data_IF_232372643840
#
_entry.id   IF_232372643840
#
_cell.length_a   1.000
_cell.length_b   1.000
_cell.length_c   1.000
_cell.angle_alpha   90.00
_cell.angle_beta   90.00
_cell.angle_gamma   90.00
#
_symmetry.space_group_name_H-M   'P 1'
#
loop_
_entity.id
_entity.type
_entity.pdbx_description
1 polymer ?
#
# COMPACT_ATOMS: atom_id res chain seq x y z
N UNK A 1 -26.16 -25.35 43.55
CA UNK A 1 -25.17 -25.71 44.85
C UNK A 1 -23.84 -25.55 44.55
N UNK A 2 -23.34 -23.70 45.23
CA UNK A 2 -22.20 -23.66 45.83
C UNK A 2 -21.22 -23.85 45.72
N UNK A 3 -19.98 -22.80 45.21
CA UNK A 3 -19.60 -21.96 46.62
C UNK A 3 -17.81 -21.11 45.16
N UNK A 4 -18.17 -20.29 44.89
CA UNK A 4 -17.18 -19.52 45.98
C UNK A 4 -15.86 -19.69 46.19
N UNK A 5 -14.80 -19.07 45.91
CA UNK A 5 -14.35 -17.54 46.33
C UNK A 5 -12.35 -18.04 45.79
N UNK A 6 -11.71 -17.10 45.72
CA UNK A 6 -11.20 -15.95 46.31
C UNK A 6 -9.76 -15.71 45.56
N UNK A 7 -9.91 -14.52 45.29
CA UNK A 7 -8.95 -13.14 45.12
C UNK A 7 -7.55 -13.15 46.11
N UNK A 8 -6.48 -12.44 45.82
CA UNK A 8 -5.33 -11.57 46.47
C UNK A 8 -4.83 -10.86 45.31
N UNK A 9 -5.09 -9.84 45.90
CA UNK A 9 -3.50 -8.77 45.92
C UNK A 9 -2.59 -8.88 46.44
N UNK A 10 -1.28 -8.47 45.55
CA UNK A 10 -0.47 -7.91 46.78
C UNK A 10 0.37 -7.13 45.71
N UNK A 11 0.46 -5.96 46.45
CA UNK A 11 0.98 -4.18 45.78
C UNK A 11 1.99 -4.18 46.43
N UNK A 12 3.69 -3.93 46.36
CA UNK A 12 4.41 -3.22 47.32
C UNK A 12 5.14 -2.59 46.40
N UNK A 13 5.72 -1.46 46.61
CA UNK A 13 6.57 -0.46 46.05
C UNK A 13 7.66 -0.01 46.77
N UNK A 14 8.63 0.69 46.59
CA UNK A 14 9.53 1.31 47.33
C UNK A 14 10.86 1.07 47.07
N UNK A 15 12.09 1.16 46.97
CA UNK A 15 12.54 3.06 46.78
C UNK A 15 14.19 2.53 46.72
N UNK A 16 14.33 4.14 46.37
CA UNK A 16 15.92 4.55 46.31
C UNK A 16 16.89 4.38 47.50
N UNK A 17 18.32 4.02 47.05
CA UNK A 17 19.00 4.63 48.03
C UNK A 17 20.17 4.82 47.11
N UNK A 18 20.26 6.22 47.12
CA UNK A 18 22.06 6.70 47.14
C UNK A 18 22.97 6.53 47.57
N UNK A 19 24.11 6.32 47.80
CA UNK A 19 25.62 6.49 48.42
C UNK A 19 26.59 6.69 47.74
N UNK A 20 27.15 8.25 48.00
CA UNK A 20 28.18 8.65 47.66
C UNK A 20 29.07 8.03 48.05
N UNK A 21 30.87 8.12 47.56
CA UNK A 21 31.72 7.55 48.59
C UNK A 21 32.94 7.46 47.48
N UNK A 22 33.67 8.81 48.32
CA UNK A 22 35.52 9.49 47.39
C UNK A 22 36.43 8.69 47.97
N UNK A 23 37.70 8.87 46.70
CA UNK A 23 39.18 9.10 47.20
C UNK A 23 39.68 7.88 46.66
N UNK A 24 40.66 8.34 45.99
CA UNK A 24 41.99 9.46 46.69
C UNK A 24 42.81 9.06 45.73
N UNK A 25 44.14 10.08 45.13
CA UNK A 25 45.32 10.24 45.17
C UNK A 25 46.08 9.31 44.66
N UNK A 26 47.04 9.31 43.54
CA UNK A 26 48.08 10.87 43.56
C UNK A 26 48.73 10.04 42.42
N UNK A 27 49.62 10.58 41.51
CA UNK A 27 51.20 12.05 41.23
C UNK A 27 50.98 12.59 39.64
N UNK A 28 51.38 13.82 39.58
CA UNK A 28 51.64 14.25 38.56
C UNK A 28 53.44 14.07 38.67
N UNK A 29 54.52 14.29 38.22
CA UNK A 29 54.90 15.88 37.58
C UNK A 29 55.25 16.19 36.39
N UNK A 30 55.22 17.17 35.59
CA UNK A 30 55.80 18.21 35.21
C UNK A 30 56.56 18.18 33.88
N UNK A 31 56.84 18.58 32.72
CA UNK A 31 57.47 19.90 32.51
C UNK A 31 57.12 20.42 30.92
N UNK A 32 56.66 21.27 30.67
CA UNK A 32 56.55 22.47 29.40
C UNK A 32 57.79 22.34 28.42
N UNK A 33 58.14 22.55 27.18
CA UNK A 33 57.39 24.29 27.10
C UNK A 33 56.72 25.14 26.05
N UNK A 34 56.13 25.88 26.44
CA UNK A 34 55.21 26.47 24.92
C UNK A 34 56.33 27.08 23.76
N UNK A 35 55.35 26.97 22.54
CA UNK A 35 56.23 27.75 21.76
C UNK A 35 54.93 28.83 20.83
N UNK A 36 54.49 30.10 20.92
CA UNK A 36 53.68 30.93 20.34
C UNK A 36 54.00 30.44 18.80
N UNK A 37 52.91 30.79 18.24
CA UNK A 37 52.36 31.31 16.53
C UNK A 37 51.39 32.01 16.15
N UNK A 38 51.64 32.71 15.54
CA UNK A 38 50.13 34.60 15.48
C UNK A 38 49.14 34.04 14.98
N UNK A 39 47.95 34.58 15.24
CA UNK A 39 46.94 34.57 14.75
C UNK A 39 46.70 35.36 13.72
N UNK A 40 45.73 34.14 12.25
CA UNK A 40 45.35 34.70 11.04
C UNK A 40 44.02 35.07 11.18
N UNK A 41 43.69 36.62 11.02
CA UNK A 41 42.35 36.83 10.90
C UNK A 41 41.79 36.31 9.40
N UNK A 42 41.03 35.16 9.75
CA UNK A 42 40.38 35.11 8.35
C UNK A 42 38.84 36.27 8.23
N UNK A 43 37.77 36.66 7.27
CA UNK A 43 36.90 37.48 7.25
C UNK A 43 35.99 35.95 7.43
N UNK A 44 34.93 36.41 7.96
CA UNK A 44 33.55 35.64 8.46
C UNK A 44 32.30 36.30 7.23
N UNK A 45 32.82 35.01 6.47
CA UNK A 45 31.66 35.10 5.22
C UNK A 45 30.50 34.81 6.04
N UNK A 46 29.36 36.04 5.34
CA UNK A 46 28.12 36.11 6.20
C UNK A 46 27.65 34.98 4.85
N UNK A 47 26.97 33.66 5.35
CA UNK A 47 26.19 32.99 4.71
C UNK A 47 24.75 33.74 5.57
N UNK A 48 23.85 33.69 4.08
CA UNK A 48 22.44 33.99 4.12
C UNK A 48 21.80 33.41 5.95
N UNK A 49 20.85 34.13 5.71
CA UNK A 49 20.21 33.40 6.94
C UNK A 49 19.01 32.64 6.33
N UNK A 50 18.96 31.54 6.57
CA UNK A 50 17.77 30.42 6.34
C UNK A 50 16.47 31.64 6.70
N UNK A 51 15.75 31.54 6.03
CA UNK A 51 14.04 32.30 6.57
C UNK A 51 13.43 30.95 7.45
N UNK A 52 13.24 31.55 8.77
CA UNK A 52 12.43 30.67 9.58
C UNK A 52 11.26 30.10 9.08
N UNK A 53 10.95 29.12 8.97
CA UNK A 53 9.92 28.09 8.78
C UNK A 53 8.45 29.01 8.96
N UNK A 54 7.45 29.27 8.07
CA UNK A 54 6.35 29.59 8.21
C UNK A 54 5.67 28.95 9.10
N UNK A 55 4.54 29.72 9.91
CA UNK A 55 3.89 29.10 11.14
C UNK A 55 3.03 27.81 10.65
N UNK A 56 3.08 27.00 10.77
CA UNK A 56 2.02 25.64 10.13
C UNK A 56 0.25 25.65 9.98
N UNK A 57 -0.02 27.34 10.57
CA UNK A 57 -1.55 27.04 10.15
C UNK A 57 -2.00 28.01 9.07
N UNK A 58 -0.98 28.45 8.22
CA UNK A 58 -1.79 28.92 6.93
C UNK A 58 -1.64 27.78 5.82
N UNK A 59 -0.92 26.71 6.12
CA UNK A 59 -0.35 25.63 4.68
C UNK A 59 -1.79 25.28 4.45
N UNK A 60 -2.13 25.03 2.85
CA UNK A 60 -3.09 24.68 1.95
C UNK A 60 -2.30 23.41 1.18
N UNK A 61 -2.96 22.25 0.76
CA UNK A 61 -2.80 21.12 0.43
C UNK A 61 -3.95 20.75 -0.63
N UNK A 62 -3.87 20.16 -1.36
CA UNK A 62 -4.34 19.86 -2.51
C UNK A 62 -4.12 17.73 -2.49
N UNK A 63 -5.37 17.42 -1.94
CA UNK A 63 -5.10 15.71 -2.19
C UNK A 63 -6.11 14.69 -3.48
N UNK A 64 -5.53 14.35 -4.07
CA UNK A 64 -6.22 13.66 -5.16
C UNK A 64 -6.12 12.28 -5.09
N UNK A 65 -7.85 11.72 -4.74
CA UNK A 65 -7.53 10.20 -4.46
C UNK A 65 -7.67 9.75 -6.23
N UNK A 66 -7.92 8.46 -6.27
CA UNK A 66 -8.23 7.75 -7.71
C UNK A 66 -9.89 8.13 -7.68
N UNK A 67 -10.78 7.76 -6.58
CA UNK A 67 -12.02 7.91 -6.57
C UNK A 67 -12.58 7.75 -5.30
N UNK A 68 -14.14 8.68 -4.90
CA UNK A 68 -14.51 8.36 -3.79
C UNK A 68 -15.28 6.56 -3.97
N UNK A 69 -15.90 5.93 -4.69
CA UNK A 69 -16.62 5.08 -4.81
C UNK A 69 -16.31 3.77 -4.05
N UNK A 70 -15.15 3.32 -3.66
CA UNK A 70 -14.85 2.63 -1.99
C UNK A 70 -14.69 3.10 -1.52
N UNK A 71 -14.77 1.87 0.01
CA UNK A 71 -14.69 2.60 1.05
C UNK A 71 -13.39 2.59 1.99
N UNK A 72 -12.22 2.33 0.56
CA UNK A 72 -11.17 2.32 0.99
C UNK A 72 -10.75 4.25 0.86
N UNK A 73 -11.02 4.50 -0.30
CA UNK A 73 -10.68 5.78 -0.30
C UNK A 73 -11.25 6.71 0.88
N UNK A 74 -12.71 6.31 1.56
CA UNK A 74 -13.42 7.09 2.15
C UNK A 74 -12.23 6.97 3.45
N UNK A 75 -11.56 5.80 3.69
CA UNK A 75 -10.82 5.64 5.15
C UNK A 75 -9.24 6.45 4.91
N UNK A 76 -9.01 6.76 3.84
CA UNK A 76 -7.49 7.62 3.14
C UNK A 76 -7.89 8.55 3.67
N UNK A 77 -9.18 9.16 3.02
CA UNK A 77 -9.42 10.37 3.17
C UNK A 77 -10.12 10.87 4.05
N UNK A 78 -10.39 10.13 5.32
CA UNK A 78 -10.49 9.91 6.72
C UNK A 78 -9.64 10.60 7.33
N UNK A 79 -8.37 10.03 6.75
CA UNK A 79 -6.54 10.15 7.76
C UNK A 79 -6.44 11.33 7.02
N UNK A 80 -6.33 11.26 5.92
CA UNK A 80 -6.36 12.95 5.59
C UNK A 80 -6.84 13.59 6.42
N UNK A 81 -7.82 13.62 6.46
CA UNK A 81 -8.60 15.20 7.25
C UNK A 81 -8.48 15.22 8.56
N UNK A 82 -8.44 13.62 9.46
CA UNK A 82 -7.78 13.85 10.65
C UNK A 82 -6.41 14.64 10.98
N UNK A 83 -5.55 14.29 9.95
CA UNK A 83 -4.26 14.94 10.39
C UNK A 83 -4.34 16.01 10.32
N UNK A 84 -5.02 16.23 8.84
CA UNK A 84 -4.86 17.65 8.80
C UNK A 84 -5.72 18.38 9.89
N UNK A 85 -6.51 18.37 10.67
CA UNK A 85 -6.85 18.82 11.84
C UNK A 85 -5.95 19.02 12.66
N UNK A 86 -5.40 18.09 13.14
CA UNK A 86 -4.40 17.84 14.05
C UNK A 86 -3.49 19.19 13.69
N UNK A 87 -2.86 18.90 12.77
CA UNK A 87 -1.56 19.71 12.38
C UNK A 87 -1.76 20.68 11.89
N UNK A 88 -3.28 21.66 12.13
CA UNK A 88 -3.63 23.07 11.87
C UNK A 88 -3.98 23.57 10.25
N UNK A 89 -3.97 22.50 9.40
CA UNK A 89 -3.82 22.92 8.03
C UNK A 89 -4.82 22.75 7.07
N UNK A 90 -4.84 23.71 5.89
CA UNK A 90 -6.05 23.05 5.20
C UNK A 90 -6.07 22.08 3.71
N UNK A 91 -6.85 21.63 4.06
CA UNK A 91 -7.12 20.57 2.70
C UNK A 91 -8.19 20.30 2.10
N UNK A 92 -8.10 19.96 0.57
CA UNK A 92 -9.17 20.24 -0.41
C UNK A 92 -8.90 18.22 -0.53
N UNK A 93 -10.01 17.96 -0.67
CA UNK A 93 -10.08 16.24 -1.18
C UNK A 93 -10.78 16.51 -2.86
N UNK A 94 -10.19 15.59 -3.57
CA UNK A 94 -10.68 15.76 -4.83
C UNK A 94 -10.77 14.09 -5.12
N UNK A 95 -11.16 13.92 -6.19
CA UNK A 95 -10.92 12.76 -7.14
C UNK A 95 -11.93 12.62 -8.64
N UNK A 96 -11.86 11.59 -9.48
CA UNK A 96 -12.55 11.39 -10.26
C UNK A 96 -14.17 10.63 -10.18
N UNK A 97 -15.12 10.45 -10.86
CA UNK A 97 -15.72 9.56 -10.81
C UNK A 97 -15.47 8.32 -10.46
N UNK A 98 -14.99 7.88 -11.14
CA UNK A 98 -14.36 6.45 -11.45
C UNK A 98 -12.62 6.35 -11.49
N UNK A 99 -12.25 5.47 -11.00
CA UNK A 99 -10.66 5.01 -11.35
C UNK A 99 -9.98 5.30 -12.70
N UNK A 100 -11.12 4.70 -13.36
CA UNK A 100 -11.02 4.82 -14.80
C UNK A 100 -10.94 5.91 -15.69
N UNK A 101 -10.79 7.19 -14.78
CA UNK A 101 -11.58 8.27 -15.60
C UNK A 101 -10.51 9.35 -15.19
N UNK A 102 -9.29 8.46 -16.07
CA UNK A 102 -7.61 9.07 -15.53
C UNK A 102 -7.69 10.69 -16.07
N UNK A 103 -8.30 11.34 -17.36
CA UNK A 103 -8.79 12.51 -17.91
C UNK A 103 -8.87 13.25 -16.80
N UNK A 104 -10.16 13.14 -16.24
CA UNK A 104 -10.79 13.82 -15.38
C UNK A 104 -9.45 14.18 -14.13
N UNK A 105 -8.76 13.26 -13.93
CA UNK A 105 -7.48 13.17 -12.99
C UNK A 105 -6.80 14.23 -12.94
N UNK A 106 -6.03 14.42 -14.44
CA UNK A 106 -4.85 14.48 -14.76
C UNK A 106 -5.44 16.41 -14.62
N UNK A 107 -6.87 16.51 -15.17
CA UNK A 107 -7.56 18.02 -15.15
C UNK A 107 -7.45 18.18 -13.72
N UNK A 108 -7.54 17.84 -12.79
CA UNK A 108 -7.77 17.85 -11.39
C UNK A 108 -6.56 18.51 -10.69
N UNK A 109 -5.77 17.96 -11.37
CA UNK A 109 -3.76 17.88 -11.03
C UNK A 109 -3.56 19.02 -11.00
N UNK A 110 -3.43 19.35 -12.63
CA UNK A 110 -3.33 20.62 -12.98
C UNK A 110 -4.29 21.84 -12.56
N UNK A 111 -5.45 21.81 -12.03
CA UNK A 111 -6.81 22.89 -11.41
C UNK A 111 -5.67 23.19 -10.16
N UNK A 112 -5.36 21.84 -9.02
CA UNK A 112 -4.75 22.44 -8.33
C UNK A 112 -3.43 22.62 -8.58
N UNK A 113 -2.62 22.31 -9.59
CA UNK A 113 -0.88 22.99 -9.53
C UNK A 113 -1.35 24.51 -10.09
N UNK A 114 -2.00 24.97 -10.73
CA UNK A 114 -2.52 26.43 -11.34
C UNK A 114 -3.40 27.24 -9.92
N UNK A 115 -3.63 26.15 -8.91
CA UNK A 115 -4.74 27.29 -7.43
C UNK A 115 -3.34 28.24 -6.54
N UNK A 116 -3.76 29.46 -6.62
CA UNK A 116 -2.80 30.31 -5.67
C UNK A 116 -2.78 29.79 -4.58
N UNK A 117 -1.64 29.86 -3.79
CA UNK A 117 -0.98 29.70 -2.31
C UNK A 117 -1.28 28.57 -2.51
N UNK A 118 -1.27 27.20 -2.90
CA UNK A 118 -1.01 26.06 -2.48
C UNK A 118 0.12 25.50 -2.14
N UNK A 119 0.42 25.00 -1.39
CA UNK A 119 1.39 24.76 -0.48
C UNK A 119 1.94 22.93 -0.86
N UNK A 120 1.57 22.21 -1.77
CA UNK A 120 1.52 21.17 -1.91
C UNK A 120 -0.08 20.57 -1.93
N UNK A 121 0.83 18.99 -2.98
CA UNK A 121 -0.18 18.33 -3.48
C UNK A 121 0.08 16.76 -3.29
N UNK A 122 -0.88 15.94 -2.57
CA UNK A 122 -0.80 14.57 -2.29
C UNK A 122 -1.90 13.76 -3.59
N UNK A 123 -0.96 13.09 -4.42
CA UNK A 123 -1.65 11.89 -5.22
C UNK A 123 -1.50 10.67 -5.39
N UNK A 124 -2.84 10.01 -5.13
CA UNK A 124 -2.91 8.91 -5.73
C UNK A 124 -3.06 8.73 -7.43
N UNK A 125 -2.20 8.20 -7.81
CA UNK A 125 -2.21 8.02 -9.64
C UNK A 125 -3.06 7.28 -9.95
N UNK A 126 -4.53 7.56 -10.65
CA UNK A 126 -4.60 5.99 -11.70
C UNK A 126 -4.18 5.75 -12.74
N UNK A 127 -3.24 6.01 -13.68
CA UNK A 127 -2.28 6.26 -14.65
C UNK A 127 -0.77 6.31 -13.85
N UNK A 128 0.38 5.64 -14.42
CA UNK A 128 1.55 5.85 -14.29
C UNK A 128 2.24 6.95 -15.04
N UNK A 129 1.84 7.40 -15.80
CA UNK A 129 2.39 7.91 -17.46
C UNK A 129 1.47 9.21 -17.83
N UNK A 130 0.12 9.77 -17.09
CA UNK A 130 -0.74 10.15 -17.74
C UNK A 130 -0.49 11.40 -17.21
N UNK A 131 0.34 11.68 -15.61
CA UNK A 131 0.99 12.41 -14.54
C UNK A 131 2.19 13.18 -15.13
N UNK A 132 2.53 12.66 -15.96
CA UNK A 132 4.10 13.15 -15.97
C UNK A 132 4.48 14.63 -16.46
N UNK A 133 4.01 15.31 -17.18
CA UNK A 133 3.79 16.93 -17.58
C UNK A 133 3.19 17.29 -16.81
N UNK A 134 1.98 17.16 -15.71
CA UNK A 134 1.90 17.62 -15.10
C UNK A 134 2.86 17.82 -13.37
N UNK A 135 3.41 16.81 -13.46
CA UNK A 135 4.09 16.69 -12.31
C UNK A 135 5.90 17.87 -12.88
N UNK A 136 5.96 17.77 -13.78
CA UNK A 136 6.97 18.84 -14.22
C UNK A 136 7.02 19.71 -14.21
N UNK A 137 5.39 20.03 -14.76
CA UNK A 137 4.67 21.48 -14.61
C UNK A 137 4.46 22.23 -12.64
N UNK A 138 4.70 21.30 -11.92
CA UNK A 138 4.23 20.95 -10.38
C UNK A 138 5.77 21.46 -9.86
N UNK A 139 6.46 20.87 -10.47
CA UNK A 139 7.99 21.03 -10.46
C UNK A 139 9.04 22.52 -10.75
N UNK A 140 8.19 22.34 -11.83
CA UNK A 140 8.94 24.28 -12.36
C UNK A 140 8.39 25.54 -11.30
N UNK A 141 7.21 25.33 -10.92
CA UNK A 141 6.84 25.96 -10.09
C UNK A 141 6.72 26.11 -8.34
N UNK A 142 7.82 24.75 -8.40
CA UNK A 142 8.26 24.13 -6.83
C UNK A 142 6.93 24.06 -5.68
N UNK A 143 5.92 23.44 -6.20
CA UNK A 143 4.70 22.86 -5.32
C UNK A 143 5.40 21.44 -5.24
N UNK A 144 5.50 21.30 -3.89
CA UNK A 144 6.11 19.63 -3.43
C UNK A 144 4.86 18.71 -3.66
N UNK A 145 5.14 17.51 -4.36
CA UNK A 145 4.41 16.52 -4.66
C UNK A 145 4.18 15.54 -3.83
N UNK A 146 3.73 14.65 -3.12
CA UNK A 146 3.89 13.21 -2.21
C UNK A 146 2.94 12.63 -3.29
N UNK A 147 3.50 11.36 -3.19
CA UNK A 147 2.11 10.22 -4.15
C UNK A 147 1.66 9.24 -2.99
N UNK A 148 0.80 8.55 -2.98
CA UNK A 148 0.20 8.17 -2.13
C UNK A 148 -0.57 7.04 -2.37
N UNK A 149 -0.65 5.28 -1.68
CA UNK A 149 -0.97 4.86 -2.34
C UNK A 149 -0.90 4.00 -3.74
N UNK A 150 -0.21 4.40 -4.76
CA UNK A 150 0.52 4.32 -5.79
C UNK A 150 1.02 5.35 -6.44
N UNK A 151 2.39 4.54 -6.57
CA UNK A 151 3.72 5.81 -7.21
C UNK A 151 3.60 6.27 -8.31
N UNK A 152 4.86 7.01 -9.05
CA UNK A 152 5.05 7.26 -10.38
C UNK A 152 6.39 6.87 -11.10
N UNK A 153 6.63 5.72 -10.75
CA UNK A 153 8.24 5.43 -11.17
C UNK A 153 8.82 6.21 -12.17
N UNK A 154 8.37 6.28 -13.65
CA UNK A 154 9.04 7.05 -14.36
C UNK A 154 8.51 8.87 -14.21
N UNK A 155 8.15 9.21 -13.04
CA UNK A 155 8.37 10.81 -12.52
C UNK A 155 9.40 11.86 -13.11
N UNK A 156 9.28 12.55 -13.77
CA UNK A 156 11.12 13.54 -13.57
C UNK A 156 11.59 13.88 -12.27
N UNK A 157 13.07 13.61 -12.32
CA UNK A 157 13.79 13.39 -11.23
C UNK A 157 13.23 14.85 -10.22
N UNK A 158 12.82 14.25 -9.02
CA UNK A 158 12.57 15.74 -8.04
C UNK A 158 11.02 16.07 -8.40
N UNK A 159 10.38 15.93 -9.53
CA UNK A 159 8.71 15.66 -9.26
C UNK A 159 8.03 16.27 -8.24
N UNK A 160 8.17 14.56 -7.60
CA UNK A 160 7.96 13.62 -6.30
C UNK A 160 8.78 13.83 -5.16
N UNK A 161 8.56 14.10 -4.37
CA UNK A 161 9.11 14.44 -3.12
C UNK A 161 9.34 12.91 -2.29
N UNK A 162 8.41 12.34 -2.35
CA UNK A 162 8.18 11.24 -1.46
C UNK A 162 6.73 9.98 -2.06
N UNK A 163 7.03 8.90 -1.81
CA UNK A 163 5.56 8.26 -2.15
C UNK A 163 5.79 7.29 -0.40
N UNK A 164 4.04 7.65 -0.37
CA UNK A 164 3.84 6.67 1.23
C UNK A 164 2.40 5.75 0.32
N UNK A 165 2.65 4.73 0.21
CA UNK A 165 2.48 3.15 -0.21
C UNK A 165 2.95 1.96 0.32
N UNK A 166 1.57 1.10 0.00
CA UNK A 166 1.94 -0.45 0.31
C UNK A 166 3.23 -0.84 -0.64
N UNK A 167 3.84 -1.92 -0.10
CA UNK A 167 4.83 -2.82 -0.98
C UNK A 167 3.99 -3.54 -1.19
N UNK A 168 3.10 -3.38 -2.71
CA UNK A 168 2.12 -4.00 -3.50
C UNK A 168 2.48 -5.23 -3.98
N UNK A 169 3.93 -4.90 -4.31
CA UNK A 169 4.63 -6.17 -4.87
C UNK A 169 4.70 -7.51 -3.78
N UNK A 170 4.84 -7.14 -2.63
CA UNK A 170 4.80 -8.22 -1.60
C UNK A 170 3.79 -8.08 -0.93
N UNK A 171 2.69 -7.17 -0.88
CA UNK A 171 1.22 -7.88 -0.73
C UNK A 171 0.82 -8.69 -1.42
N UNK A 172 1.03 -8.61 -2.66
CA UNK A 172 0.45 -9.56 -3.82
C UNK A 172 1.32 -11.01 -3.48
N UNK A 173 2.84 -10.56 -3.17
CA UNK A 173 3.43 -12.32 -3.20
C UNK A 173 2.55 -12.76 -1.81
N UNK A 174 1.83 -12.36 -0.80
CA UNK A 174 1.74 -12.48 0.24
C UNK A 174 -0.15 -13.34 0.35
N UNK A 175 -0.79 -13.01 -0.75
CA UNK A 175 -1.86 -13.43 -1.28
C UNK A 175 -1.24 -14.98 -2.30
N UNK A 176 -0.57 -15.01 -3.00
CA UNK A 176 -0.16 -15.98 -3.59
C UNK A 176 0.65 -16.69 -2.66
N UNK A 177 1.19 -16.63 -1.58
CA UNK A 177 2.08 -17.48 -0.82
C UNK A 177 0.77 -18.28 0.11
N UNK A 178 -0.40 -17.69 0.70
CA UNK A 178 -1.59 -17.99 1.53
C UNK A 178 -2.31 -19.14 0.51
N UNK A 179 -2.48 -18.61 -0.93
CA UNK A 179 -3.49 -19.36 -1.75
C UNK A 179 -2.93 -20.40 -2.10
N UNK A 180 -1.61 -20.39 -2.52
CA UNK A 180 -0.98 -21.61 -3.26
C UNK A 180 -1.03 -22.50 -1.60
N UNK A 181 -0.36 -22.22 -0.82
CA UNK A 181 -0.23 -22.97 0.76
C UNK A 181 -1.69 -23.85 0.64
N UNK A 182 -2.75 -23.07 0.81
CA UNK A 182 -4.50 -23.53 0.62
C UNK A 182 -4.61 -24.31 -0.60
N UNK A 183 -4.27 -24.83 -1.88
CA UNK A 183 -4.43 -25.33 -3.23
C UNK A 183 -3.14 -26.20 -3.01
N UNK A 184 -2.53 -26.24 -2.32
CA UNK A 184 -0.89 -27.59 -2.39
C UNK A 184 -1.34 -28.79 -2.88
N UNK A 185 -2.37 -29.47 -1.72
CA UNK A 185 -2.83 -30.36 -1.88
C UNK A 185 -3.33 -30.98 -3.24
N UNK A 186 -4.13 -30.23 -3.70
CA UNK A 186 -5.30 -30.07 -5.03
C UNK A 186 -4.36 -30.06 -6.32
N UNK A 187 -3.47 -29.00 -6.05
CA UNK A 187 -2.71 -28.49 -7.81
C UNK A 187 -1.75 -30.56 -7.31
N UNK A 188 -0.38 -30.97 -6.26
CA UNK A 188 -0.27 -32.19 -6.61
C UNK A 188 -0.98 -33.30 -7.18
N UNK A 189 -2.63 -33.21 -6.66
CA UNK A 189 -3.51 -34.69 -6.62
C UNK A 189 -3.99 -34.59 -8.22
N UNK A 190 -3.67 -33.10 -8.80
CA UNK A 190 -4.35 -32.86 -10.01
C UNK A 190 -3.45 -34.27 -11.57
N UNK A 191 -4.68 -34.29 -12.43
CA UNK A 191 -4.25 -35.53 -13.40
C UNK A 191 -4.24 -34.56 -14.58
N UNK A 192 -4.65 -33.10 -14.72
CA UNK A 192 -4.66 -32.58 -16.08
C UNK A 192 -4.36 -30.93 -15.55
N UNK A 193 -4.16 -29.94 -16.22
CA UNK A 193 -3.68 -28.85 -16.28
C UNK A 193 -5.17 -27.88 -15.11
N UNK A 194 -4.17 -27.70 -13.87
CA UNK A 194 -5.53 -26.29 -12.91
C UNK A 194 -5.72 -24.88 -13.19
N UNK A 195 -6.29 -24.18 -13.44
CA UNK A 195 -6.40 -22.75 -13.23
C UNK A 195 -6.24 -21.91 -11.99
N UNK A 196 -5.64 -20.94 -11.81
CA UNK A 196 -5.95 -19.92 -11.18
C UNK A 196 -6.30 -18.66 -11.74
N UNK A 197 -7.33 -17.96 -11.46
CA UNK A 197 -7.63 -17.04 -12.01
C UNK A 197 -7.14 -15.37 -11.08
N UNK A 198 -6.56 -14.71 -12.04
CA UNK A 198 -6.17 -13.56 -11.31
C UNK A 198 -7.20 -12.23 -11.93
N UNK A 199 -7.88 -11.42 -11.01
CA UNK A 199 -9.14 -9.72 -11.64
C UNK A 199 -8.47 -9.16 -11.19
N UNK A 200 -7.77 -8.14 -12.19
CA UNK A 200 -7.08 -6.85 -11.62
C UNK A 200 -7.88 -5.70 -12.33
N UNK A 201 -8.42 -5.19 -11.61
CA UNK A 201 -9.73 -3.69 -12.15
C UNK A 201 -8.99 -2.92 -12.79
N UNK A 202 -7.69 -2.88 -13.77
CA UNK A 202 -6.88 -2.10 -14.36
C UNK A 202 -5.79 -2.14 -14.63
N UNK A 203 -4.85 -2.45 -15.60
CA UNK A 203 -3.07 -2.41 -15.52
C UNK A 203 -2.60 -0.99 -15.67
N UNK A 204 -2.81 0.08 -15.07
CA UNK A 204 -2.32 1.87 -15.27
C UNK A 204 -2.04 1.95 -14.56
N UNK A 205 -2.38 1.84 -12.78
CA UNK A 205 -1.71 2.22 -12.18
C UNK A 205 -0.45 1.85 -11.38
N UNK A 206 0.36 1.80 -10.73
CA UNK A 206 1.77 0.90 -10.31
C UNK A 206 1.69 -0.16 -9.29
N UNK A 207 0.00 0.59 -8.41
CA UNK A 207 -0.18 -0.28 -6.77
C UNK A 207 -1.09 -1.40 -7.39
N UNK A 208 -1.74 -1.58 -8.86
CA UNK A 208 -2.42 -2.00 -8.91
C UNK A 208 -1.57 -3.22 -9.68
N UNK A 209 -0.61 -3.20 -11.26
CA UNK A 209 -0.17 -3.97 -11.46
C UNK A 209 1.13 -4.33 -10.76
N UNK A 210 1.94 -3.42 -10.13
CA UNK A 210 2.57 -4.09 -9.01
C UNK A 210 2.29 -5.34 -8.12
N UNK A 211 0.92 -5.36 -7.86
CA UNK A 211 0.10 -6.37 -6.48
C UNK A 211 0.33 -7.63 -7.48
N UNK A 212 -0.29 -7.16 -8.30
CA UNK A 212 -0.77 -8.50 -9.77
C UNK A 212 0.34 -9.64 -10.06
N UNK A 213 1.56 -8.37 -10.64
CA UNK A 213 2.56 -9.24 -10.89
C UNK A 213 3.25 -9.70 -9.87
N UNK A 214 3.04 -9.38 -8.47
CA UNK A 214 4.24 -9.95 -7.03
C UNK A 214 3.08 -11.39 -6.86
N UNK A 215 1.44 -11.35 -7.16
CA UNK A 215 0.64 -12.33 -7.18
C UNK A 215 1.91 -13.72 -8.17
N UNK A 216 1.43 -13.12 -9.61
CA UNK A 216 2.14 -14.05 -10.43
C UNK A 216 3.43 -14.92 -9.89
N UNK A 217 4.17 -13.93 -10.09
CA UNK A 217 5.55 -14.07 -9.64
C UNK A 217 5.58 -15.33 -8.50
N UNK A 218 5.11 -14.90 -7.68
CA UNK A 218 5.72 -15.78 -6.38
C UNK A 218 4.37 -16.96 -6.45
N UNK A 219 3.41 -17.22 -6.81
CA UNK A 219 2.70 -18.19 -6.96
C UNK A 219 3.08 -19.32 -8.20
N UNK A 220 4.03 -18.54 -9.39
CA UNK A 220 5.19 -19.49 -10.15
C UNK A 220 6.07 -20.04 -9.38
N UNK A 221 7.17 -19.14 -8.43
CA UNK A 221 8.12 -19.41 -7.72
C UNK A 221 7.63 -20.90 -6.84
N UNK A 222 6.56 -20.51 -6.36
CA UNK A 222 6.23 -22.24 -5.23
C UNK A 222 6.03 -23.03 -6.30
N UNK A 223 5.37 -22.61 -7.25
CA UNK A 223 4.80 -24.06 -8.30
C UNK A 223 6.35 -24.30 -8.86
N UNK A 224 6.83 -23.82 -9.40
CA UNK A 224 8.40 -24.25 -9.60
C UNK A 224 9.41 -24.78 -8.80
N UNK A 225 8.92 -24.72 -7.43
CA UNK A 225 9.85 -25.23 -6.18
C UNK A 225 9.22 -26.45 -5.93
N UNK A 226 8.13 -26.95 -6.35
CA UNK A 226 7.13 -27.94 -5.84
C UNK A 226 7.41 -29.09 -7.70
N UNK A 227 7.89 -28.85 -8.29
CA UNK A 227 8.42 -29.16 -9.96
C UNK A 227 7.30 -29.03 -10.90
N UNK A 228 6.35 -27.91 -10.86
CA UNK A 228 5.32 -27.82 -11.51
C UNK A 228 5.76 -26.40 -12.34
N UNK A 229 5.06 -26.44 -13.50
CA UNK A 229 5.30 -25.68 -14.68
C UNK A 229 3.93 -24.72 -14.55
N UNK A 230 4.14 -23.21 -15.32
CA UNK A 230 3.08 -22.48 -14.83
C UNK A 230 3.10 -21.81 -16.51
N UNK A 231 1.87 -21.85 -16.87
CA UNK A 231 1.49 -20.14 -18.11
C UNK A 231 1.20 -19.57 -17.51
N UNK A 232 1.59 -18.26 -17.55
CA UNK A 232 0.90 -16.89 -17.79
C UNK A 232 -0.03 -16.75 -18.98
N UNK A 233 -1.65 -16.19 -18.77
CA UNK A 233 -1.62 -15.93 -20.18
C UNK A 233 -2.63 -15.27 -19.54
N UNK A 234 -3.94 -14.47 -20.67
CA UNK A 234 -5.08 -13.23 -20.87
C UNK A 234 -4.02 -12.01 -21.14
N UNK A 235 -4.43 -11.07 -20.00
CA UNK A 235 -3.91 -9.29 -20.03
C UNK A 235 -2.43 -9.72 -20.37
N UNK A 236 -1.75 -8.66 -21.60
CA UNK A 236 -0.14 -8.97 -22.13
C UNK A 236 0.66 -7.96 -21.07
N UNK A 237 -0.07 -6.97 -20.76
CA UNK A 237 0.94 -6.02 -19.83
C UNK A 237 1.57 -7.42 -18.69
N UNK A 238 0.44 -8.16 -18.03
CA UNK A 238 0.88 -8.92 -16.77
C UNK A 238 2.20 -10.12 -17.69
N UNK A 239 1.07 -10.59 -18.81
CA UNK A 239 2.05 -11.97 -19.43
C UNK A 239 3.15 -11.23 -19.78
N UNK A 240 3.73 -10.12 -20.17
CA UNK A 240 4.72 -9.30 -20.99
C UNK A 240 6.08 -9.45 -19.34
N UNK A 241 5.25 -8.59 -18.54
CA UNK A 241 5.79 -7.66 -17.13
C UNK A 241 6.37 -8.94 -15.93
N UNK A 242 5.44 -9.76 -16.18
CA UNK A 242 5.73 -11.21 -15.17
C UNK A 242 7.49 -11.56 -15.41
N UNK A 243 8.17 -12.22 -13.98
CA UNK A 243 9.23 -12.54 -14.35
C UNK A 243 9.04 -14.09 -14.51
N UNK A 244 7.85 -14.77 -14.09
CA UNK A 244 7.74 -16.37 -14.17
C UNK A 244 8.54 -17.08 -15.62
N UNK A 245 8.77 -17.87 -15.69
CA UNK A 245 9.26 -18.78 -17.02
C UNK A 245 7.98 -18.51 -18.10
N UNK A 246 8.26 -18.49 -19.04
CA UNK A 246 7.49 -18.19 -20.63
C UNK A 246 7.44 -20.30 -21.19
N UNK A 247 6.22 -20.37 -19.91
CA UNK A 247 5.67 -21.72 -20.10
C UNK A 247 4.44 -21.58 -21.35
N UNK A 248 4.27 -22.79 -22.19
CA UNK A 248 3.20 -22.59 -23.12
C UNK A 248 1.87 -23.28 -22.57
N UNK A 249 0.66 -22.92 -22.70
CA UNK A 249 -0.50 -23.35 -22.12
C UNK A 249 -0.44 -24.48 -22.23
N UNK A 250 0.11 -25.51 -23.43
CA UNK A 250 -0.20 -27.14 -23.60
C UNK A 250 1.08 -27.65 -23.08
N UNK A 251 1.65 -27.03 -22.85
CA UNK A 251 3.14 -27.71 -21.63
C UNK A 251 2.91 -27.50 -19.90
N UNK A 252 1.72 -26.77 -19.62
CA UNK A 252 1.52 -26.03 -18.33
C UNK A 252 1.33 -26.98 -17.37
N UNK A 253 1.49 -27.14 -16.19
CA UNK A 253 1.00 -28.10 -15.08
C UNK A 253 -0.56 -27.18 -14.63
N UNK A 254 0.28 -25.98 -14.27
CA UNK A 254 -0.72 -24.79 -13.76
C UNK A 254 -1.01 -23.25 -14.64
N UNK A 255 -1.98 -23.22 -15.07
CA UNK A 255 -2.23 -21.83 -15.88
C UNK A 255 -3.04 -20.59 -15.27
N UNK A 256 -2.00 -19.65 -14.78
CA UNK A 256 -2.51 -18.67 -14.60
C UNK A 256 -3.11 -17.40 -15.52
N UNK A 257 -4.58 -17.01 -15.49
CA UNK A 257 -4.97 -16.42 -16.24
C UNK A 257 -5.35 -14.71 -15.43
N UNK A 258 -4.90 -14.12 -15.83
CA UNK A 258 -4.88 -12.73 -16.07
C UNK A 258 -5.93 -11.94 -16.51
N UNK A 259 -7.25 -11.61 -16.04
CA UNK A 259 -8.40 -10.72 -16.41
C UNK A 259 -8.13 -9.21 -16.08
N UNK A 260 -8.59 -8.18 -17.24
CA UNK A 260 -8.53 -6.94 -16.75
C UNK A 260 -9.80 -6.68 -17.66
N UNK A 261 -10.73 -5.90 -16.68
CA UNK A 261 -12.17 -5.23 -17.72
C UNK A 261 -11.63 -4.01 -18.21
N UNK A 262 -13.11 -3.22 -19.14
CA UNK A 262 -12.44 -2.44 -19.97
C UNK A 262 -12.75 -1.09 -18.93
N UNK A 263 -13.65 -1.05 -17.87
CA UNK A 263 -13.49 -0.18 -16.50
C UNK A 263 -13.08 -0.77 -15.24
N UNK A 264 -12.63 0.04 -14.32
CA UNK A 264 -13.09 -0.17 -13.06
C UNK A 264 -14.32 -0.13 -12.13
N UNK A 265 -15.30 -0.99 -12.41
CA UNK A 265 -16.27 -1.17 -11.97
C UNK A 265 -16.21 -2.52 -11.23
N UNK A 266 -17.26 -3.14 -10.29
CA UNK A 266 -17.52 -4.10 -9.36
C UNK A 266 -18.36 -5.36 -11.13
N UNK A 267 -19.30 -4.66 -11.65
CA UNK A 267 -20.07 -5.59 -12.69
C UNK A 267 -19.57 -5.46 -13.66
N UNK A 268 -18.32 -4.99 -14.03
CA UNK A 268 -17.63 -5.18 -15.53
C UNK A 268 -16.23 -6.23 -14.46
N UNK A 269 -15.63 -6.10 -13.41
CA UNK A 269 -15.10 -7.38 -13.01
C UNK A 269 -15.73 -8.34 -12.47
N UNK A 270 -17.18 -8.62 -12.35
CA UNK A 270 -17.86 -9.57 -12.03
C UNK A 270 -17.98 -10.63 -13.25
N UNK A 271 -18.29 -9.58 -14.73
CA UNK A 271 -18.12 -10.33 -16.36
C UNK A 271 -16.92 -10.95 -16.33
N UNK A 272 -15.65 -10.37 -16.04
CA UNK A 272 -14.69 -10.82 -16.15
C UNK A 272 -14.19 -11.94 -15.55
N UNK A 273 -14.56 -12.29 -13.92
CA UNK A 273 -14.65 -13.40 -12.53
C UNK A 273 -15.59 -14.51 -13.20
N UNK A 274 -16.51 -14.39 -13.92
CA UNK A 274 -17.45 -15.26 -14.44
C UNK A 274 -17.00 -16.02 -15.32
N UNK A 275 -16.00 -15.45 -16.46
CA UNK A 275 -15.41 -16.41 -17.60
C UNK A 275 -14.47 -16.95 -16.74
N UNK A 276 -13.57 -16.70 -16.38
CA UNK A 276 -12.67 -18.07 -15.36
C UNK A 276 -13.46 -18.68 -14.38
N UNK A 277 -14.58 -18.46 -13.59
CA UNK A 277 -15.15 -19.41 -12.56
C UNK A 277 -16.17 -20.18 -12.92
N UNK A 278 -16.20 -20.13 -14.61
CA UNK A 278 -16.82 -21.16 -15.11
C UNK A 278 -16.05 -22.43 -16.11
N UNK A 279 -14.95 -21.84 -15.88
CA UNK A 279 -13.51 -23.19 -16.51
C UNK A 279 -14.15 -24.11 -15.60
N UNK A 280 -13.95 -25.15 -16.02
CA UNK A 280 -13.91 -26.52 -15.52
C UNK A 280 -12.61 -26.88 -14.72
N UNK A 281 -11.60 -26.51 -15.10
CA UNK A 281 -10.13 -26.54 -14.22
C UNK A 281 -9.32 -25.30 -13.23
N UNK A 282 -10.80 -24.38 -13.39
CA UNK A 282 -10.55 -23.33 -12.48
C UNK A 282 -10.46 -23.96 -10.70
N UNK A 283 -9.57 -23.77 -10.00
CA UNK A 283 -9.30 -24.24 -8.62
C UNK A 283 -8.95 -23.20 -7.46
N UNK A 284 -8.63 -22.06 -8.04
CA UNK A 284 -8.71 -21.13 -7.18
C UNK A 284 -8.63 -19.41 -8.03
N UNK A 285 -8.87 -18.35 -7.22
CA UNK A 285 -9.27 -16.90 -7.64
C UNK A 285 -8.79 -15.86 -7.08
N UNK A 286 -7.98 -14.73 -7.42
CA UNK A 286 -7.47 -14.21 -6.48
C UNK A 286 -7.91 -12.44 -7.56
N UNK A 287 -8.86 -11.51 -6.57
CA UNK A 287 -8.91 -10.04 -6.50
C UNK A 287 -7.93 -9.19 -6.22
N UNK A 288 -7.04 -8.75 -6.98
CA UNK A 288 -5.79 -7.87 -6.85
C UNK A 288 -6.61 -6.35 -6.13
N UNK A 289 -7.56 -6.46 -5.77
CA UNK A 289 -8.42 -4.81 -4.71
C UNK A 289 -9.71 -4.95 -4.67
N UNK A 290 -9.98 -4.18 -3.89
CA UNK A 290 -11.95 -4.35 -3.23
C UNK A 290 -12.28 -4.54 -4.73
N UNK A 291 -12.40 -3.27 -5.30
CA UNK A 291 -13.42 -3.70 -6.59
C UNK A 291 -13.45 -5.15 -7.13
N UNK A 292 -12.28 -5.12 -7.39
CA UNK A 292 -12.10 -7.10 -8.08
C UNK A 292 -12.40 -8.22 -7.50
N UNK A 293 -12.12 -8.13 -5.98
CA UNK A 293 -12.48 -9.28 -4.93
C UNK A 293 -13.89 -9.27 -4.81
N UNK A 294 -14.65 -8.02 -4.95
CA UNK A 294 -16.20 -7.55 -4.83
C UNK A 294 -17.15 -8.45 -5.98
N UNK A 295 -16.29 -8.06 -7.33
CA UNK A 295 -16.37 -8.07 -8.64
C UNK A 295 -16.84 -10.54 -8.63
N UNK A 296 -15.88 -10.84 -8.39
CA UNK A 296 -15.53 -12.50 -7.92
C UNK A 296 -16.47 -12.45 -7.27
N UNK A 297 -16.94 -11.99 -6.01
CA UNK A 297 -17.98 -12.28 -4.94
C UNK A 297 -19.63 -12.31 -5.40
N UNK A 298 -19.81 -10.91 -6.67
CA UNK A 298 -20.67 -10.69 -7.08
C UNK A 298 -20.74 -11.72 -8.17
N UNK A 299 -19.86 -12.23 -9.31
CA UNK A 299 -20.05 -13.63 -10.09
C UNK A 299 -20.38 -14.88 -9.23
N UNK A 300 -20.19 -15.26 -8.51
CA UNK A 300 -20.39 -16.20 -7.73
C UNK A 300 -21.45 -16.59 -7.42
N UNK A 301 -22.43 -15.30 -6.90
CA UNK A 301 -24.10 -15.24 -6.55
C UNK A 301 -24.59 -16.02 -7.59
N UNK A 302 -24.50 -16.41 -8.80
CA UNK A 302 -25.28 -17.02 -9.63
C UNK A 302 -24.18 -18.49 -10.06
N UNK A 303 -22.99 -18.31 -9.82
CA UNK A 303 -22.11 -19.64 -10.33
C UNK A 303 -22.27 -20.97 -8.77
N UNK A 304 -22.20 -20.07 -7.60
CA UNK A 304 -22.08 -20.77 -5.97
C UNK A 304 -20.73 -21.90 -5.96
N UNK A 305 -19.55 -21.66 -6.59
CA UNK A 305 -18.52 -22.70 -6.40
C UNK A 305 -17.73 -22.00 -5.68
N UNK A 306 -17.67 -20.34 -4.74
CA UNK A 306 -16.38 -20.42 -4.03
C UNK A 306 -16.56 -20.92 -2.60
N UNK A 307 -15.52 -21.00 -1.99
CA UNK A 307 -15.77 -21.76 -0.64
C UNK A 307 -16.25 -22.98 -0.47
N UNK A 308 -16.52 -24.04 -2.07
CA UNK A 308 -16.44 -25.67 -2.40
C UNK A 308 -15.38 -25.67 -3.22
N UNK A 309 -15.61 -25.63 -4.41
CA UNK A 309 -14.92 -25.90 -5.96
C UNK A 309 -13.29 -25.26 -6.01
N UNK A 310 -13.70 -23.84 -5.66
CA UNK A 310 -12.97 -22.84 -6.11
C UNK A 310 -12.51 -21.85 -4.43
N UNK A 311 -11.29 -21.89 -4.41
CA UNK A 311 -10.59 -21.00 -3.34
C UNK A 311 -10.47 -20.06 -3.68
N UNK A 312 -11.30 -18.66 -3.28
CA UNK A 312 -11.17 -17.07 -3.57
C UNK A 312 -10.00 -16.47 -2.33
N UNK A 313 -9.07 -15.88 -3.12
CA UNK A 313 -8.18 -14.39 -2.50
C UNK A 313 -8.62 -12.88 -2.28
N UNK A 314 -8.61 -12.33 -2.05
CA UNK A 314 -9.28 -10.77 -2.36
C UNK A 314 -7.87 -10.02 -1.67
N UNK A 315 -8.33 -8.63 -1.99
CA UNK A 315 -7.47 -7.52 -1.23
C UNK A 315 -8.66 -7.20 -0.57
N UNK A 316 -7.56 -5.62 0.26
CA UNK A 316 -8.48 -4.79 0.37
C UNK A 316 -9.09 -5.47 1.48
N UNK A 317 -9.91 -4.47 2.22
CA UNK A 317 -11.28 -4.87 3.31
C UNK A 317 -12.35 -4.78 3.08
N UNK A 318 -13.47 -3.67 3.52
CA UNK A 318 -14.59 -3.33 3.61
C UNK A 318 -15.63 -4.81 4.12
N UNK A 319 -17.52 -4.05 4.13
CA UNK A 319 -17.95 -5.02 4.54
C UNK A 319 -18.71 -6.35 3.91
N UNK A 320 -18.30 -6.22 2.28
CA UNK A 320 -18.37 -7.23 1.93
C UNK A 320 -17.47 -8.12 1.74
N UNK A 321 -16.06 -7.95 1.69
CA UNK A 321 -14.96 -9.00 1.48
C UNK A 321 -15.05 -9.33 3.25
N UNK A 322 -15.14 -8.58 3.85
CA UNK A 322 -15.35 -9.16 5.78
C UNK A 322 -16.24 -10.08 5.69
N UNK A 323 -17.66 -9.52 5.21
CA UNK A 323 -18.72 -10.42 5.25
C UNK A 323 -18.12 -12.37 4.66
N UNK A 324 -18.17 -11.95 3.44
CA UNK A 324 -17.63 -13.33 2.44
C UNK A 324 -16.58 -14.17 3.17
N UNK A 325 -15.51 -13.56 4.11
CA UNK A 325 -14.63 -14.68 4.71
C UNK A 325 -15.11 -14.86 5.84
N UNK A 326 -16.26 -14.44 6.58
CA UNK A 326 -16.75 -14.83 7.57
C UNK A 326 -17.40 -16.36 7.14
N UNK A 327 -18.77 -16.08 6.28
CA UNK A 327 -19.64 -17.02 5.47
C UNK A 327 -18.53 -17.98 4.69
N UNK A 328 -17.45 -17.85 4.73
CA UNK A 328 -16.32 -18.91 4.10
C UNK A 328 -16.34 -18.98 2.63
N UNK A 329 -16.59 -17.86 1.65
CA UNK A 329 -17.24 -17.80 0.56
C UNK A 329 -15.66 -17.28 0.06
N UNK A 330 -14.95 -16.75 0.60
CA UNK A 330 -13.53 -15.90 0.54
C UNK A 330 -12.61 -16.18 1.77
N UNK A 331 -11.15 -17.77 0.86
CA UNK A 331 -10.43 -17.36 2.11
C UNK A 331 -9.86 -16.91 3.17
N UNK A 332 -9.61 -15.61 2.52
CA UNK A 332 -9.13 -14.99 3.03
C UNK A 332 -8.89 -13.40 2.29
N UNK A 333 -8.28 -12.48 3.04
CA UNK A 333 -7.69 -11.34 1.45
C UNK A 333 -6.39 -10.56 2.51
N UNK A 334 -5.63 -9.87 1.51
CA UNK A 334 -4.43 -8.93 1.88
C UNK A 334 -4.83 -7.86 2.36
N UNK A 335 -4.89 -7.07 3.44
CA UNK A 335 -5.51 -5.66 4.15
C UNK A 335 -4.26 -4.90 3.89
N UNK A 336 -4.54 -3.57 3.72
CA UNK A 336 -3.13 -2.17 4.14
C UNK A 336 -4.32 -1.13 5.14
N UNK A 337 -3.38 -0.31 4.77
CA UNK A 337 -3.86 0.88 5.93
C UNK A 337 -3.88 2.20 5.47
N UNK A 338 -5.13 2.37 4.33
CA UNK A 338 -5.50 3.37 4.07
C UNK A 338 -5.73 4.96 4.65
N UNK A 339 -6.32 4.60 6.23
CA UNK A 339 -6.30 5.61 7.22
C UNK A 339 -4.94 6.26 7.35
N UNK A 340 -4.02 5.12 7.66
CA UNK A 340 -2.26 5.68 8.31
C UNK A 340 -1.84 5.92 7.30
N UNK A 341 -1.97 5.55 5.62
CA UNK A 341 -1.31 6.33 4.30
C UNK A 341 -1.84 7.82 4.15
N UNK A 342 -3.47 7.82 4.63
CA UNK A 342 -3.94 9.56 4.52
C UNK A 342 -3.12 10.28 5.57
N UNK A 343 -3.01 10.02 6.57
CA UNK A 343 -2.50 10.23 8.23
C UNK A 343 -0.76 10.78 7.60
N UNK A 344 -0.11 9.96 7.39
CA UNK A 344 1.09 10.14 7.12
C UNK A 344 1.38 11.06 5.96
N UNK A 345 0.51 10.95 4.83
CA UNK A 345 0.77 11.87 3.82
C UNK A 345 0.26 13.57 4.03
N UNK A 346 -0.43 13.74 4.92
CA UNK A 346 -0.46 14.92 5.61
C UNK A 346 1.06 15.43 5.89
N UNK A 347 1.57 14.81 7.07
CA UNK A 347 2.92 14.58 7.96
C UNK A 347 3.81 14.93 7.07
N UNK A 348 3.90 14.31 5.71
CA UNK A 348 4.90 14.22 4.62
C UNK A 348 4.94 15.61 3.90
N UNK A 349 3.82 15.66 3.63
CA UNK A 349 3.47 17.19 2.90
C UNK A 349 4.07 18.37 3.81
N UNK A 350 3.41 18.54 4.85
CA UNK A 350 3.94 19.35 6.33
C UNK A 350 5.72 19.82 6.08
N UNK A 351 6.29 18.64 6.25
CA UNK A 351 7.48 18.50 6.30
C UNK A 351 8.50 18.79 4.74
N UNK A 352 7.33 18.61 3.33
CA UNK A 352 8.14 19.08 2.13
C UNK A 352 7.94 20.78 2.40
N UNK A 353 6.86 21.16 2.85
CA UNK A 353 6.36 22.69 2.19
C UNK A 353 7.09 23.40 3.53
N UNK A 354 7.86 22.88 4.36
CA UNK A 354 9.17 23.24 5.05
C UNK A 354 10.04 23.34 4.74
N UNK A 355 10.41 22.90 3.48
CA UNK A 355 11.83 22.63 2.58
C UNK A 355 12.20 21.62 3.77
N UNK A 356 11.46 20.94 4.56
CA UNK A 356 12.53 19.97 5.05
C UNK A 356 12.57 18.27 4.24
N UNK A 357 13.58 17.79 4.30
CA UNK A 357 13.97 16.28 3.55
C UNK A 357 13.11 15.40 3.93
N UNK A 358 12.31 14.83 2.42
CA UNK A 358 11.57 13.86 3.36
C UNK A 358 11.98 12.39 2.62
N UNK A 359 11.71 10.88 2.86
CA UNK A 359 11.56 9.86 2.38
C UNK A 359 10.50 9.22 1.73
N UNK A 360 10.57 7.92 0.68
CA UNK A 360 9.52 7.28 1.09
C UNK A 360 9.31 6.54 2.14
N UNK A 361 7.86 6.52 2.11
CA UNK A 361 6.82 5.37 3.82
C UNK A 361 6.51 4.51 3.26
N UNK A 362 7.25 3.21 2.92
CA UNK A 362 6.87 1.94 2.80
C UNK A 362 6.10 1.63 4.10
N UNK A 363 4.48 1.05 3.43
CA UNK A 363 3.86 0.19 4.72
C UNK A 363 3.76 -1.29 4.07
N UNK A 364 2.86 -1.72 5.26
CA UNK A 364 2.83 -3.59 4.86
C UNK A 364 1.62 -4.10 4.44
N UNK A 365 1.36 -4.66 3.77
CA UNK A 365 0.33 -5.75 3.54
C UNK A 365 0.22 -6.40 4.90
N UNK A 366 -1.00 -7.11 5.10
CA UNK A 366 -1.24 -7.77 6.10
C UNK A 366 -2.38 -9.08 5.80
N UNK A 367 -1.89 -10.12 5.34
CA UNK A 367 -2.72 -11.37 5.41
C UNK A 367 -4.21 -11.42 6.28
N UNK A 368 -5.22 -11.52 6.18
CA UNK A 368 -6.64 -11.51 7.14
C UNK A 368 -6.93 -12.94 6.48
N UNK A 369 -7.72 -13.63 7.59
CA UNK A 369 -9.06 -14.37 7.42
C UNK A 369 -9.95 -14.31 8.59
N UNK A 370 -11.10 -15.50 8.06
CA UNK A 370 -11.56 -16.09 9.95
C UNK A 370 -10.95 -15.92 11.03
N UNK A 371 -9.90 -16.49 10.81
CA UNK A 371 -8.77 -17.03 12.11
C UNK A 371 -8.50 -15.61 13.11
N UNK A 372 -7.76 -15.00 12.16
CA UNK A 372 -6.98 -13.58 12.80
C UNK A 372 -7.69 -12.22 12.62
N UNK A 373 -8.67 -12.06 12.01
CA UNK A 373 -9.33 -10.71 11.32
C UNK A 373 -9.72 -10.18 12.87
N UNK A 374 -10.00 -10.68 13.94
CA UNK A 374 -9.70 -9.94 15.13
C UNK A 374 -8.74 -9.82 16.15
N UNK A 375 -7.74 -9.64 15.75
CA UNK A 375 -6.27 -9.68 15.66
C UNK A 375 -5.50 -8.40 16.22
N UNK A 376 -5.35 -7.94 17.54
CA UNK A 376 -4.84 -6.34 17.43
C UNK A 376 -3.93 -6.00 16.70
N UNK A 377 -3.40 -6.67 15.50
CA UNK A 377 -2.29 -6.39 14.45
C UNK A 377 -3.17 -6.08 13.37
N UNK A 378 -3.99 -6.56 13.19
CA UNK A 378 -5.30 -6.74 12.18
C UNK A 378 -6.55 -5.78 11.75
N UNK A 379 -6.78 -5.98 12.92
CA UNK A 379 -8.00 -4.83 12.78
C UNK A 379 -8.20 -4.00 12.66
N UNK A 380 -7.39 -3.04 13.00
CA UNK A 380 -7.17 -1.69 13.40
C UNK A 380 -7.50 -1.07 11.27
N UNK A 381 -6.95 -2.35 10.21
CA UNK A 381 -6.57 -2.09 8.96
C UNK A 381 -7.64 -2.44 8.35
N UNK A 382 -9.14 -3.13 8.83
CA UNK A 382 -9.88 -3.70 7.99
C UNK A 382 -11.44 -2.76 8.50
N UNK A 383 -11.08 -1.76 7.61
CA UNK A 383 -12.39 -1.07 7.41
C UNK A 383 -13.30 -1.06 7.11
N UNK A 384 -14.33 -0.66 6.66
CA UNK A 384 -15.98 -0.67 6.31
C UNK A 384 -16.13 0.25 5.63
#
# INVERSE_FOLDING_TARGET
>A
MKKKVLASLLCLAMAATMVVGCGSKSETPADAPAADAPAADAPAADAPAADAPAASGDLEFAIIVKSFQSSYWQAAVKGVEEQAAKAGVKVTCQGPNAESDIADQVNMLNAAIDQEGIDGIGLAACDQSACLESLQKAMEKKIPVVCFDSGIPDAPAGSVCSTVATDNYGAGATAAENLYAALKDKIAGASAPVRIGEVNQEATSESITSRGLGFIDKFAELAKADGKKVAVIGNEKYVNDTKAEKVAEGEADIIIEVAVPAQTTVELCATEAANILNKADTIGVFGSNQVAAEGILTADENIGKLGKDILAAGFDAGTVIKTAIKDGKMYGAVTQSPLAMGITTVDVLVKAAKGEAVQDVPTDGYWYNADNMEDASIAPNLYD
#
